data_IF_782589813440
#
_entry.id   IF_782589813440
#
_cell.length_a   1.000
_cell.length_b   1.000
_cell.length_c   1.000
_cell.angle_alpha   90.00
_cell.angle_beta   90.00
_cell.angle_gamma   90.00
#
_symmetry.space_group_name_H-M   'P 1'
#
loop_
_entity.id
_entity.type
_entity.pdbx_description
1 polymer ?
#
# COMPACT_ATOMS: atom_id res chain seq x y z
N UNK A 1 11.02 4.74 -12.56
CA UNK A 1 10.76 5.85 -10.86
C UNK A 1 10.41 4.73 -10.20
N UNK A 2 10.52 5.66 -8.56
CA UNK A 2 9.66 4.41 -7.59
C UNK A 2 8.64 5.24 -7.16
N UNK A 3 7.36 4.49 -7.15
CA UNK A 3 5.83 4.88 -6.90
C UNK A 3 5.30 4.27 -5.93
N UNK A 4 4.93 4.87 -4.84
CA UNK A 4 3.44 4.91 -4.12
C UNK A 4 2.38 4.87 -4.25
N UNK A 5 1.42 3.53 -3.76
CA UNK A 5 0.50 3.34 -4.22
C UNK A 5 -0.31 2.83 -2.94
N UNK A 6 -1.08 3.81 -2.40
CA UNK A 6 -2.09 3.87 -1.19
C UNK A 6 -3.45 3.52 -1.45
N UNK A 7 -4.10 2.52 -1.26
CA UNK A 7 -5.12 1.97 -1.75
C UNK A 7 -6.17 1.53 -0.82
N UNK A 8 -7.51 1.19 -0.41
CA UNK A 8 -8.04 0.37 0.11
C UNK A 8 -8.38 -1.01 -0.22
N UNK A 9 -7.67 -2.02 0.30
CA UNK A 9 -7.39 -3.24 -0.42
C UNK A 9 -8.96 -4.33 -0.82
N UNK A 10 -9.71 -3.41 -0.62
CA UNK A 10 -11.13 -4.58 -0.69
C UNK A 10 -11.76 -4.14 -2.09
N UNK A 11 -13.00 -5.03 -2.65
CA UNK A 11 -13.50 -5.33 -3.68
C UNK A 11 -14.12 -4.02 -4.10
N UNK A 12 -13.45 -3.01 -4.15
CA UNK A 12 -13.95 -1.87 -4.84
C UNK A 12 -13.39 -1.16 -5.92
N UNK A 13 -14.44 -0.30 -6.43
CA UNK A 13 -13.71 0.09 -8.28
C UNK A 13 -12.27 0.80 -8.35
N UNK A 14 -12.19 1.66 -7.09
CA UNK A 14 -10.97 2.59 -6.87
C UNK A 14 -9.93 1.16 -6.52
N UNK A 15 -9.84 0.55 -5.31
CA UNK A 15 -9.27 -0.71 -5.48
C UNK A 15 -8.26 -1.41 -6.28
N UNK A 16 -9.27 -1.88 -7.48
CA UNK A 16 -9.15 -2.69 -8.50
C UNK A 16 -8.37 -1.76 -9.46
N UNK A 17 -8.58 -0.39 -9.64
CA UNK A 17 -8.21 0.47 -10.80
C UNK A 17 -6.83 0.78 -10.19
N UNK A 18 -6.39 0.70 -8.79
CA UNK A 18 -4.85 1.15 -8.37
C UNK A 18 -3.98 0.06 -8.29
N UNK A 19 -4.89 -1.55 -8.57
CA UNK A 19 -3.65 -2.86 -8.75
C UNK A 19 -3.36 -2.98 -9.90
N UNK A 20 -4.66 -2.77 -11.05
CA UNK A 20 -4.12 -3.06 -12.12
C UNK A 20 -2.92 -1.51 -12.61
N UNK A 21 -3.56 -0.82 -12.03
CA UNK A 21 -2.53 0.84 -12.25
C UNK A 21 -1.27 0.47 -12.26
N UNK A 22 -0.87 -0.35 -10.80
CA UNK A 22 0.48 -0.52 -10.19
C UNK A 22 0.92 -1.63 -10.96
N UNK A 23 0.80 -2.72 -11.45
CA UNK A 23 0.94 -4.14 -12.30
C UNK A 23 1.39 -3.20 -13.99
N UNK A 24 0.83 -2.42 -14.59
CA UNK A 24 0.95 -2.00 -15.80
C UNK A 24 2.27 -1.14 -15.73
N UNK A 25 2.07 0.06 -14.81
CA UNK A 25 3.63 0.61 -14.05
C UNK A 25 4.61 -0.15 -14.01
N UNK A 26 4.47 -1.67 -13.22
CA UNK A 26 5.74 -1.96 -12.94
C UNK A 26 6.05 -2.58 -13.98
N UNK A 27 5.19 -3.52 -15.08
CA UNK A 27 5.50 -4.17 -16.26
C UNK A 27 6.23 -2.93 -17.32
N UNK A 28 6.53 -1.46 -16.83
CA UNK A 28 7.22 -0.56 -17.38
C UNK A 28 8.45 -0.10 -16.93
N UNK A 29 8.82 -1.15 -16.12
CA UNK A 29 9.99 -0.80 -15.44
C UNK A 29 9.93 -0.24 -14.20
N UNK A 30 9.13 0.30 -13.81
CA UNK A 30 8.82 1.36 -12.05
C UNK A 30 8.56 0.58 -11.05
N UNK A 31 9.33 0.68 -10.09
CA UNK A 31 9.22 0.04 -9.26
C UNK A 31 8.10 0.42 -8.27
N UNK A 32 7.52 -0.13 -7.60
CA UNK A 32 5.82 0.00 -7.21
C UNK A 32 5.72 -0.42 -5.80
N UNK A 33 5.47 0.38 -4.54
CA UNK A 33 5.25 0.08 -3.47
C UNK A 33 3.42 0.21 -2.96
N UNK A 34 2.94 -0.94 -2.67
CA UNK A 34 1.87 -0.63 -2.38
C UNK A 34 1.50 -0.31 -1.08
N UNK A 35 0.79 0.30 -0.56
CA UNK A 35 0.55 0.31 1.58
C UNK A 35 -0.76 0.09 1.42
N UNK A 36 -1.49 -0.32 2.33
CA UNK A 36 -2.27 -0.67 2.72
C UNK A 36 -2.53 -1.31 4.15
N UNK A 37 -3.90 -1.38 4.84
CA UNK A 37 -3.83 -2.50 6.29
C UNK A 37 -3.85 -3.93 5.41
N UNK A 38 -4.21 -4.37 4.20
CA UNK A 38 -4.00 -5.54 4.01
C UNK A 38 -3.50 -5.91 2.36
N UNK A 39 -3.12 -7.15 1.57
CA UNK A 39 -2.93 -7.30 0.83
C UNK A 39 -4.04 -6.87 -0.17
N UNK A 40 -3.93 -5.78 -1.54
CA UNK A 40 -5.03 -6.04 -2.46
C UNK A 40 -5.55 -6.92 -2.89
N UNK A 41 -6.63 -7.52 -3.21
CA UNK A 41 -6.81 -9.06 -3.35
C UNK A 41 -6.52 -9.49 -4.70
N UNK A 42 -6.38 -8.36 -5.97
CA UNK A 42 -5.68 -9.33 -7.26
C UNK A 42 -4.23 -8.28 -7.46
N UNK A 43 -3.45 -8.01 -6.49
CA UNK A 43 -2.46 -8.32 -6.40
C UNK A 43 -1.24 -9.76 -6.03
N UNK A 44 -0.46 -9.75 -7.79
CA UNK A 44 -0.44 -10.89 -7.37
C UNK A 44 1.24 -10.66 -6.85
N UNK A 45 2.20 -11.55 -6.07
CA UNK A 45 3.37 -11.26 -5.26
C UNK A 45 4.43 -11.82 -5.98
N UNK A 46 4.19 -12.71 -7.22
CA UNK A 46 5.35 -12.83 -7.98
C UNK A 46 6.27 -11.68 -8.74
N UNK A 47 5.48 -10.35 -8.93
CA UNK A 47 6.26 -9.66 -9.76
C UNK A 47 7.59 -8.77 -8.54
N UNK A 48 8.50 -8.97 -9.90
CA UNK A 48 10.17 -8.57 -9.07
C UNK A 48 10.09 -6.95 -8.67
N UNK A 49 9.25 -6.45 -9.78
CA UNK A 49 8.73 -4.35 -8.90
C UNK A 49 8.02 -4.20 -8.45
N UNK A 50 7.08 -4.95 -7.59
CA UNK A 50 5.91 -4.44 -6.66
C UNK A 50 6.65 -5.08 -5.61
N UNK A 51 6.34 -4.60 -4.32
CA UNK A 51 6.44 -4.60 -2.86
C UNK A 51 5.14 -3.97 -2.34
N UNK A 52 4.80 -4.52 -1.15
CA UNK A 52 3.91 -4.94 -0.40
C UNK A 52 4.20 -4.26 0.85
N UNK A 53 3.87 -3.04 1.59
CA UNK A 53 4.12 -2.74 3.10
C UNK A 53 2.60 -2.62 3.66
N UNK A 54 2.88 -3.40 4.28
CA UNK A 54 0.96 -3.52 5.59
C UNK A 54 1.03 -2.54 6.00
N UNK A 55 0.45 -1.71 6.49
CA UNK A 55 0.08 -0.56 7.64
C UNK A 55 -0.62 -1.65 8.50
N UNK A 56 0.50 -1.56 9.53
CA UNK A 56 -0.12 -2.15 10.98
C UNK A 56 -1.05 -0.72 12.09
N UNK A 57 -2.09 -1.05 12.24
CA UNK A 57 -3.06 -0.24 13.19
C UNK A 57 -3.00 -0.92 14.69
N UNK A 58 -2.29 -0.54 15.56
CA UNK A 58 -2.45 -1.08 17.22
C UNK A 58 -3.94 -0.92 17.25
N UNK A 59 -4.44 -2.25 18.42
CA UNK A 59 -5.29 -2.25 18.91
C UNK A 59 -5.01 -1.43 20.10
N UNK A 60 -5.66 -0.30 20.31
CA UNK A 60 -5.14 0.18 21.84
C UNK A 60 -6.65 0.89 22.65
N UNK A 61 -6.91 0.41 23.36
CA UNK A 61 -7.83 0.92 24.39
C UNK A 61 -8.31 2.06 24.82
N UNK A 62 -7.29 3.16 24.53
CA UNK A 62 -7.79 4.78 24.72
C UNK A 62 -8.62 4.85 23.34
N UNK A 63 -8.27 4.51 22.12
CA UNK A 63 -9.36 5.19 20.88
C UNK A 63 -10.48 4.70 20.86
N UNK A 64 -11.49 5.42 20.84
CA UNK A 64 -13.38 5.11 19.96
C UNK A 64 -12.67 4.51 18.94
N UNK A 65 -12.04 4.60 18.24
CA UNK A 65 -11.64 3.78 16.58
C UNK A 65 -10.53 4.10 16.47
N UNK A 66 -10.01 2.95 15.08
CA UNK A 66 -8.82 2.78 15.15
C UNK A 66 -8.11 3.85 14.37
N UNK A 67 -6.69 4.91 14.90
CA UNK A 67 -6.60 5.69 14.11
C UNK A 67 -5.75 5.37 12.56
N UNK A 68 -6.17 4.73 12.01
CA UNK A 68 -5.75 4.21 10.92
C UNK A 68 -4.91 5.21 10.19
N UNK A 69 -5.08 6.17 9.74
CA UNK A 69 -4.84 7.63 8.97
C UNK A 69 -3.65 7.93 9.58
N UNK A 70 -3.13 8.00 11.18
CA UNK A 70 -2.22 8.40 11.71
C UNK A 70 -0.97 7.39 11.78
N UNK A 71 -1.68 5.95 11.73
CA UNK A 71 -0.86 4.60 11.79
C UNK A 71 -0.34 4.89 9.72
N UNK A 72 -0.87 5.22 9.24
CA UNK A 72 -0.86 5.22 7.41
C UNK A 72 0.23 6.53 7.35
N UNK A 73 0.35 7.56 8.25
CA UNK A 73 1.29 8.73 7.83
C UNK A 73 2.58 8.64 7.96
N UNK A 74 2.73 7.94 9.49
CA UNK A 74 3.79 7.52 10.19
C UNK A 74 4.83 6.03 8.96
N UNK A 75 3.74 5.29 8.66
CA UNK A 75 4.48 4.48 7.79
C UNK A 75 4.79 4.94 6.82
N UNK A 76 4.25 6.14 5.58
CA UNK A 76 4.26 6.91 4.85
C UNK A 76 5.94 7.31 4.58
N UNK A 77 6.19 8.16 6.26
CA UNK A 77 7.53 8.70 6.49
C UNK A 77 8.51 7.70 6.13
N UNK A 78 8.35 6.68 6.78
CA UNK A 78 9.44 5.46 7.00
C UNK A 78 9.61 4.74 5.90
N UNK A 79 8.69 4.69 4.89
CA UNK A 79 9.00 4.23 3.65
C UNK A 79 9.25 5.29 2.45
N UNK A 80 9.21 6.22 2.66
CA UNK A 80 10.07 7.56 1.74
C UNK A 80 11.22 7.35 2.09
N UNK A 81 11.74 7.28 3.71
CA UNK A 81 13.29 7.14 3.96
C UNK A 81 13.66 5.77 3.95
N UNK A 82 13.41 4.55 3.20
CA UNK A 82 13.70 3.63 2.86
C UNK A 82 13.71 3.24 1.43
N UNK A 83 13.03 3.77 0.87
CA UNK A 83 13.02 3.78 -0.52
C UNK A 83 13.61 5.03 -1.42
N UNK A 84 14.77 5.30 -0.54
CA UNK A 84 15.87 6.10 -0.91
C UNK A 84 16.86 5.23 -1.64
#
# INVERSE_FOLDING_TARGET
MRIGIICYPTFGGSGVVATELGIELSKRGHHIHFMAYKKPVRLDTDLERIHFHEVHVPNYPLFHYQPYELALSSALVDMVGFIK
#
